data_IF_548287541332
#
_entry.id   IF_548287541332
#
_cell.length_a   1.000
_cell.length_b   1.000
_cell.length_c   1.000
_cell.angle_alpha   90.00
_cell.angle_beta   90.00
_cell.angle_gamma   90.00
#
_symmetry.space_group_name_H-M   'P 1'
#
loop_
_entity.id
_entity.type
_entity.pdbx_description
1 polymer ?
#
# COMPACT_ATOMS: atom_id res chain seq x y z
N UNK A 1 -6.85 18.10 -14.49
CA UNK A 1 -5.56 17.91 -14.00
C UNK A 1 -5.33 16.17 -14.59
N UNK A 2 -4.35 15.99 -15.95
CA UNK A 2 -3.74 14.97 -16.42
C UNK A 2 -3.44 14.29 -15.55
N UNK A 3 -3.59 13.01 -14.96
CA UNK A 3 -2.48 11.88 -14.00
C UNK A 3 -1.98 10.95 -15.03
N UNK A 4 -0.72 11.37 -15.83
CA UNK A 4 0.17 10.28 -16.60
C UNK A 4 0.17 9.59 -15.56
N UNK A 5 -0.17 8.34 -16.32
CA UNK A 5 -0.24 6.94 -16.16
C UNK A 5 1.02 6.78 -16.48
N UNK A 6 1.90 6.75 -15.46
CA UNK A 6 4.03 6.34 -15.61
C UNK A 6 3.51 4.41 -15.86
N UNK A 7 3.40 4.01 -16.73
CA UNK A 7 3.85 2.17 -16.95
C UNK A 7 5.38 2.24 -16.86
N UNK A 8 5.58 1.69 -15.66
CA UNK A 8 6.79 1.29 -15.56
C UNK A 8 7.23 0.34 -16.15
N UNK A 9 7.59 0.76 -17.50
CA UNK A 9 8.41 -0.34 -18.64
C UNK A 9 10.27 -0.34 -18.63
N UNK A 10 10.27 -1.84 -18.05
CA UNK A 10 11.78 -2.05 -17.59
C UNK A 10 12.70 -2.03 -19.27
N UNK A 11 13.41 -1.52 -19.81
CA UNK A 11 13.94 -1.51 -20.52
C UNK A 11 15.13 -2.20 -20.45
N UNK A 12 15.45 -3.68 -20.59
CA UNK A 12 16.90 -3.72 -20.79
C UNK A 12 17.40 -3.91 -22.06
N UNK A 13 18.11 -2.89 -21.75
CA UNK A 13 19.41 -3.17 -23.73
C UNK A 13 20.70 -3.31 -23.63
N UNK A 14 20.80 -4.41 -23.79
CA UNK A 14 22.18 -5.10 -24.33
C UNK A 14 22.77 -4.53 -25.35
N UNK A 15 23.91 -3.65 -25.47
CA UNK A 15 24.38 -3.19 -26.32
C UNK A 15 25.74 -4.07 -26.92
N UNK A 16 25.54 -5.31 -27.55
CA UNK A 16 26.26 -5.66 -28.38
C UNK A 16 27.66 -4.89 -29.44
N UNK A 17 28.19 -4.54 -29.68
CA UNK A 17 29.28 -4.10 -30.57
C UNK A 17 29.93 -5.28 -31.36
N UNK A 18 29.14 -5.03 -32.80
CA UNK A 18 29.81 -5.03 -34.34
C UNK A 18 30.46 -6.76 -34.65
N UNK A 19 29.83 -6.78 -36.11
CA UNK A 19 30.32 -7.09 -37.30
C UNK A 19 30.39 -8.62 -36.70
N UNK A 20 29.45 -9.55 -37.61
CA UNK A 20 29.20 -10.67 -38.96
C UNK A 20 28.34 -10.83 -38.54
N UNK A 21 27.83 -11.30 -40.13
CA UNK A 21 26.31 -11.70 -40.41
C UNK A 21 26.43 -13.55 -39.73
N UNK A 22 26.26 -13.46 -38.78
CA UNK A 22 25.85 -14.88 -37.85
C UNK A 22 24.37 -14.43 -37.14
N UNK A 23 23.16 -15.26 -37.54
CA UNK A 23 21.94 -15.18 -36.87
C UNK A 23 22.11 -14.96 -35.36
N UNK A 24 21.79 -14.86 -34.58
CA UNK A 24 21.67 -14.87 -33.01
C UNK A 24 21.27 -15.31 -32.42
N UNK A 25 21.54 -16.31 -31.94
CA UNK A 25 20.79 -17.40 -31.23
C UNK A 25 20.77 -17.25 -29.28
N UNK A 26 19.68 -16.88 -29.34
CA UNK A 26 19.28 -16.96 -27.83
C UNK A 26 19.11 -17.87 -27.04
N UNK A 27 19.41 -18.48 -26.39
CA UNK A 27 19.42 -19.29 -25.57
C UNK A 27 18.54 -19.07 -24.27
N UNK A 28 17.34 -20.22 -23.82
CA UNK A 28 16.77 -20.35 -22.86
C UNK A 28 17.35 -19.31 -21.41
N UNK A 29 18.55 -19.64 -21.32
CA UNK A 29 19.36 -20.11 -20.02
C UNK A 29 19.49 -18.35 -19.82
N UNK A 30 19.84 -18.01 -20.41
CA UNK A 30 20.22 -16.35 -20.99
C UNK A 30 18.91 -15.55 -20.62
N UNK A 31 17.19 -16.08 -21.35
CA UNK A 31 16.58 -15.24 -21.16
C UNK A 31 16.03 -15.46 -19.69
N UNK A 32 16.02 -16.74 -19.19
CA UNK A 32 16.11 -16.92 -17.30
C UNK A 32 17.02 -15.92 -16.51
N UNK A 33 18.04 -16.48 -16.84
CA UNK A 33 18.89 -14.85 -15.97
C UNK A 33 18.44 -13.56 -15.89
N UNK A 34 17.99 -13.08 -17.58
CA UNK A 34 18.06 -11.72 -17.54
C UNK A 34 16.50 -11.34 -16.75
N UNK A 35 15.36 -12.68 -17.08
CA UNK A 35 13.81 -12.08 -16.53
C UNK A 35 14.29 -12.63 -15.00
N UNK A 36 14.83 -13.23 -13.98
CA UNK A 36 14.87 -12.97 -12.87
C UNK A 36 15.72 -11.92 -12.36
N UNK A 37 16.64 -11.04 -13.03
CA UNK A 37 17.87 -10.10 -13.15
C UNK A 37 16.42 -9.07 -12.56
N UNK A 38 15.83 -8.90 -13.67
CA UNK A 38 14.86 -7.64 -14.15
C UNK A 38 14.00 -7.50 -13.18
N UNK A 39 13.06 -9.02 -12.58
CA UNK A 39 12.21 -9.03 -11.97
C UNK A 39 12.76 -8.43 -10.26
N UNK A 40 13.73 -9.43 -10.05
CA UNK A 40 14.44 -8.79 -8.40
C UNK A 40 14.81 -7.06 -8.61
N UNK A 41 15.28 -6.60 -9.58
CA UNK A 41 14.96 -5.01 -9.61
C UNK A 41 14.11 -4.53 -9.47
N UNK A 42 12.90 -4.89 -10.30
CA UNK A 42 11.86 -4.18 -9.67
C UNK A 42 11.66 -3.99 -8.47
N UNK A 43 10.93 -5.13 -8.31
CA UNK A 43 10.61 -5.55 -7.25
C UNK A 43 11.37 -4.89 -5.49
N UNK A 44 13.11 -4.88 -5.53
CA UNK A 44 13.79 -3.68 -4.88
C UNK A 44 13.28 -2.66 -5.11
N UNK A 45 13.10 -2.04 -6.34
CA UNK A 45 12.81 -0.73 -6.80
C UNK A 45 11.27 -0.79 -5.81
N UNK A 46 10.24 -1.18 -5.74
CA UNK A 46 9.13 -1.15 -5.33
C UNK A 46 8.94 -1.75 -3.85
N UNK A 47 10.18 -1.49 -2.65
CA UNK A 47 10.72 -1.55 -1.62
C UNK A 47 10.41 -3.30 -0.96
N UNK A 48 10.68 -4.15 -1.64
CA UNK A 48 10.87 -6.04 -1.43
C UNK A 48 12.13 -5.98 -1.09
N UNK A 49 12.36 -6.73 0.15
CA UNK A 49 13.43 -7.39 0.71
C UNK A 49 13.73 -8.73 0.28
N UNK A 50 15.06 -9.60 0.28
CA UNK A 50 15.00 -10.59 -0.05
C UNK A 50 14.24 -11.27 -1.04
N UNK A 51 14.22 -10.28 -2.45
CA UNK A 51 13.63 -10.94 -3.61
C UNK A 51 14.04 -12.46 -4.27
N UNK A 52 13.48 -13.43 -3.90
CA UNK A 52 14.14 -15.13 -5.09
C UNK A 52 12.86 -15.05 -6.16
N UNK A 53 13.32 -14.81 -7.02
CA UNK A 53 12.60 -15.28 -8.48
C UNK A 53 13.09 -16.65 -9.01
N UNK A 54 12.12 -17.81 -9.26
CA UNK A 54 12.77 -19.04 -10.34
C UNK A 54 11.15 -18.66 -11.81
N UNK A 55 12.18 -18.53 -12.40
CA UNK A 55 11.72 -19.20 -13.94
C UNK A 55 11.33 -20.39 -13.67
N UNK A 56 9.78 -20.91 -13.84
CA UNK A 56 9.53 -22.11 -14.13
C UNK A 56 9.58 -22.77 -15.15
N UNK A 57 9.87 -22.29 -16.56
CA UNK A 57 10.23 -22.63 -17.67
C UNK A 57 10.07 -21.62 -18.65
N UNK A 58 10.69 -21.88 -19.67
CA UNK A 58 10.76 -21.13 -21.15
C UNK A 58 10.17 -22.07 -22.63
N UNK A 59 9.41 -21.44 -23.02
CA UNK A 59 8.67 -22.52 -24.20
C UNK A 59 9.62 -22.94 -25.29
N UNK A 60 10.84 -22.64 -24.74
CA UNK A 60 11.73 -23.36 -26.04
C UNK A 60 13.60 -23.71 -25.75
N UNK A 61 14.12 -24.26 -25.65
CA UNK A 61 15.80 -24.30 -25.76
C UNK A 61 16.30 -23.26 -26.09
N UNK A 62 15.85 -22.67 -27.53
CA UNK A 62 16.95 -21.42 -28.35
C UNK A 62 15.88 -20.78 -29.08
N UNK A 63 16.23 -19.66 -29.54
CA UNK A 63 15.54 -18.50 -30.25
C UNK A 63 16.56 -17.95 -31.38
N UNK A 64 16.47 -18.61 -33.08
CA UNK A 64 16.74 -17.91 -33.79
C UNK A 64 16.57 -16.69 -33.73
N UNK A 65 17.54 -15.31 -33.88
CA UNK A 65 17.04 -14.53 -34.48
C UNK A 65 18.01 -13.53 -35.89
N UNK A 66 17.14 -12.67 -36.35
CA UNK A 66 18.04 -12.14 -37.21
C UNK A 66 19.48 -11.08 -36.36
N UNK A 67 19.91 -10.78 -37.54
CA UNK A 67 20.79 -9.89 -37.01
C UNK A 67 20.70 -8.48 -36.30
N UNK A 68 21.27 -8.07 -35.36
CA UNK A 68 20.57 -6.27 -35.20
C UNK A 68 20.66 -6.19 -33.54
N UNK A 69 20.22 -4.99 -33.09
CA UNK A 69 20.63 -4.61 -31.76
C UNK A 69 18.91 -5.52 -31.31
N UNK A 70 19.59 -6.12 -30.56
CA UNK A 70 18.49 -6.99 -29.40
C UNK A 70 17.63 -6.06 -28.21
N UNK A 71 16.79 -6.19 -28.20
CA UNK A 71 16.48 -6.12 -26.65
C UNK A 71 15.11 -6.44 -25.98
N UNK A 72 14.80 -7.11 -25.32
CA UNK A 72 14.05 -7.63 -24.60
C UNK A 72 13.26 -6.90 -23.24
N UNK A 73 11.92 -6.88 -23.19
CA UNK A 73 11.21 -5.89 -22.66
C UNK A 73 9.87 -7.07 -21.81
N UNK A 74 9.71 -7.20 -20.60
CA UNK A 74 8.71 -7.59 -19.28
C UNK A 74 8.01 -6.80 -19.49
N UNK A 75 6.47 -7.06 -20.16
CA UNK A 75 5.40 -6.52 -19.81
C UNK A 75 4.91 -7.07 -18.39
N UNK A 76 4.81 -5.31 -17.56
CA UNK A 76 4.17 -5.11 -16.50
C UNK A 76 2.35 -5.58 -16.82
N UNK A 77 1.37 -6.72 -16.57
CA UNK A 77 0.15 -6.58 -16.26
C UNK A 77 -0.36 -5.59 -15.53
N UNK A 78 -1.10 -4.67 -16.26
CA UNK A 78 -1.97 -3.49 -15.36
C UNK A 78 -2.81 -4.13 -14.30
N UNK A 79 -2.50 -3.61 -13.23
CA UNK A 79 -3.38 -3.98 -11.87
C UNK A 79 -3.60 -4.77 -10.92
N UNK A 80 -2.65 -5.62 -10.82
CA UNK A 80 -2.69 -6.71 -10.41
C UNK A 80 -1.06 -6.39 -9.54
N UNK A 81 -1.31 -6.62 -7.70
CA UNK A 81 -0.26 -6.41 -7.11
C UNK A 81 0.45 -7.77 -7.29
N UNK A 82 1.65 -7.78 -6.20
CA UNK A 82 2.24 -8.73 -6.12
C UNK A 82 1.33 -10.01 -6.57
N UNK A 83 1.83 -11.04 -7.48
CA UNK A 83 1.00 -12.88 -6.96
C UNK A 83 2.70 -13.66 -6.90
N UNK A 84 2.64 -14.26 -5.67
CA UNK A 84 3.48 -15.63 -5.66
C UNK A 84 3.96 -16.46 -6.57
N UNK A 85 2.54 -16.98 -7.34
CA UNK A 85 2.99 -17.12 -8.61
C UNK A 85 2.18 -16.46 -10.47
N UNK A 86 3.01 -15.99 -10.81
CA UNK A 86 2.61 -15.40 -12.12
C UNK A 86 2.92 -15.67 -13.51
N UNK A 87 2.36 -15.00 -14.46
CA UNK A 87 3.05 -15.69 -15.22
C UNK A 87 3.34 -13.88 -16.08
N UNK A 88 4.55 -13.69 -16.77
CA UNK A 88 5.00 -12.14 -17.18
C UNK A 88 5.09 -12.41 -19.17
N UNK A 89 5.00 -11.80 -19.69
CA UNK A 89 4.92 -11.89 -20.90
C UNK A 89 6.13 -10.85 -21.44
N UNK A 90 7.04 -11.87 -22.09
CA UNK A 90 8.15 -11.18 -22.52
C UNK A 90 8.07 -11.00 -23.96
N UNK A 91 8.71 -9.79 -24.38
CA UNK A 91 8.67 -9.49 -25.78
C UNK A 91 10.16 -9.47 -26.30
N UNK A 92 10.56 -9.69 -27.05
CA UNK A 92 11.69 -9.80 -27.81
C UNK A 92 11.98 -8.89 -29.31
N UNK A 93 12.70 -7.83 -29.18
CA UNK A 93 12.56 -7.05 -30.31
C UNK A 93 14.44 -6.93 -31.16
N UNK A 94 14.14 -7.09 -32.51
CA UNK A 94 15.86 -6.54 -32.98
C UNK A 94 15.27 -5.76 -33.87
N UNK A 95 16.32 -4.31 -34.26
CA UNK A 95 16.06 -3.40 -34.63
C UNK A 95 14.58 -2.68 -33.94
N UNK A 96 14.24 -2.50 -32.99
CA UNK A 96 12.96 -1.89 -32.64
C UNK A 96 11.93 -3.13 -33.18
N UNK A 97 11.74 -3.96 -33.91
CA UNK A 97 10.89 -4.77 -34.19
C UNK A 97 10.48 -6.18 -33.54
N UNK A 98 9.53 -6.20 -33.42
CA UNK A 98 8.53 -7.58 -32.45
C UNK A 98 9.41 -8.66 -33.27
N UNK A 99 9.76 -9.64 -32.87
CA UNK A 99 10.14 -10.63 -33.47
C UNK A 99 9.42 -11.64 -32.37
N UNK A 100 9.25 -11.65 -31.67
CA UNK A 100 8.54 -12.76 -30.47
C UNK A 100 8.11 -12.50 -29.18
N UNK A 101 6.81 -12.69 -28.81
CA UNK A 101 5.91 -12.80 -27.41
C UNK A 101 5.51 -14.04 -27.10
N UNK A 102 6.18 -14.18 -25.65
CA UNK A 102 5.73 -15.16 -24.99
C UNK A 102 5.87 -15.05 -23.42
N UNK A 103 4.87 -15.87 -22.70
CA UNK A 103 4.75 -15.85 -21.16
C UNK A 103 5.94 -16.57 -20.60
N UNK A 104 6.35 -15.59 -19.98
CA UNK A 104 7.46 -16.57 -18.54
C UNK A 104 6.59 -17.14 -17.24
N UNK A 105 6.06 -18.14 -16.95
CA UNK A 105 5.96 -18.88 -16.00
C UNK A 105 7.07 -18.42 -14.33
N UNK A 106 6.51 -17.70 -13.36
CA UNK A 106 7.29 -17.30 -12.59
C UNK A 106 6.94 -18.18 -11.19
N UNK A 107 7.83 -18.19 -10.62
CA UNK A 107 7.24 -18.43 -8.91
C UNK A 107 8.84 -16.97 -7.84
N UNK A 108 7.51 -16.01 -7.15
CA UNK A 108 8.64 -15.52 -6.73
C UNK A 108 8.11 -15.46 -5.53
N UNK A 109 9.72 -14.69 -4.54
CA UNK A 109 8.91 -15.25 -3.01
C UNK A 109 10.27 -13.76 -2.75
N UNK A 110 8.99 -12.95 -1.45
CA UNK A 110 9.61 -11.35 -1.54
C UNK A 110 9.33 -11.07 -0.46
N UNK A 111 9.85 -9.74 0.78
CA UNK A 111 9.26 -9.55 1.49
C UNK A 111 9.45 -8.08 1.90
N UNK A 112 8.52 -7.60 2.73
CA UNK A 112 8.60 -6.61 2.85
C UNK A 112 8.63 -6.37 4.86
N UNK A 113 8.95 -5.36 5.30
CA UNK A 113 8.93 -4.44 6.64
C UNK A 113 7.19 -3.93 6.61
N UNK A 114 6.72 -4.73 7.51
CA UNK A 114 5.07 -4.23 8.00
C UNK A 114 4.90 -4.37 9.60
N UNK A 115 4.31 -3.64 9.94
CA UNK A 115 3.49 -3.21 11.33
C UNK A 115 2.67 -5.07 11.58
N UNK A 116 3.49 -5.58 12.74
CA UNK A 116 2.52 -7.28 13.11
C UNK A 116 1.99 -6.80 14.30
N UNK A 117 1.28 -7.27 14.54
CA UNK A 117 0.63 -7.10 16.19
C UNK A 117 1.11 -7.93 17.08
N UNK A 118 1.38 -7.44 18.56
CA UNK A 118 2.28 -8.28 19.52
C UNK A 118 1.65 -8.88 20.20
N UNK A 119 0.14 -8.31 20.23
CA UNK A 119 -0.92 -8.60 21.33
C UNK A 119 -2.34 -8.35 20.77
N UNK A 120 -3.52 -9.34 21.04
CA UNK A 120 -4.84 -8.95 20.19
C UNK A 120 -5.28 -7.16 20.64
N UNK A 121 -5.73 -6.72 19.49
CA UNK A 121 -6.22 -5.58 19.22
C UNK A 121 -7.44 -5.76 18.82
N UNK A 122 -8.48 -4.66 19.82
CA UNK A 122 -9.89 -4.92 19.75
C UNK A 122 -10.16 -3.83 18.27
N UNK A 123 -11.61 -4.12 18.13
CA UNK A 123 -12.18 -3.17 17.27
C UNK A 123 -12.61 -1.91 18.45
N UNK A 124 -11.72 -0.37 17.62
CA UNK A 124 -11.62 0.82 18.15
C UNK A 124 -11.01 1.08 19.34
N UNK A 125 -9.73 0.34 19.81
CA UNK A 125 -8.57 0.38 20.07
C UNK A 125 -7.42 1.21 19.48
N UNK A 126 -6.60 1.73 20.40
CA UNK A 126 -5.12 2.48 19.38
C UNK A 126 -4.15 1.37 19.02
N UNK A 127 -4.06 1.29 18.03
CA UNK A 127 -2.60 0.90 17.09
C UNK A 127 -1.26 1.54 17.44
N UNK A 128 -0.16 1.10 18.65
CA UNK A 128 0.73 1.71 18.64
C UNK A 128 1.99 1.04 18.99
N UNK A 129 2.91 1.64 19.32
CA UNK A 129 4.39 0.75 19.70
C UNK A 129 4.09 -0.13 20.68
N UNK A 130 3.39 -0.12 21.87
CA UNK A 130 2.97 -1.16 22.75
C UNK A 130 2.38 -1.74 22.43
N UNK A 131 1.53 -2.75 21.53
CA UNK A 131 0.75 -3.40 20.69
C UNK A 131 1.16 -3.53 19.29
N UNK A 132 2.27 -3.17 18.33
CA UNK A 132 2.67 -3.75 17.16
C UNK A 132 4.40 -3.42 17.25
N UNK A 133 5.00 -4.39 16.51
CA UNK A 133 6.20 -4.41 16.17
C UNK A 133 6.54 -4.55 14.18
N UNK A 134 7.38 -3.21 14.39
CA UNK A 134 8.14 -3.85 12.56
C UNK A 134 8.35 -5.29 12.60
N UNK A 135 8.17 -5.62 11.67
CA UNK A 135 8.81 -7.03 11.10
C UNK A 135 8.65 -7.36 9.49
N UNK A 136 10.08 -7.90 9.29
CA UNK A 136 9.96 -8.92 7.69
C UNK A 136 8.56 -9.63 7.75
N UNK A 137 7.85 -9.84 6.80
CA UNK A 137 6.89 -10.75 6.32
C UNK A 137 6.99 -11.06 4.99
N UNK A 138 6.84 -12.50 4.48
CA UNK A 138 6.60 -12.72 3.44
C UNK A 138 5.03 -12.25 2.99
N UNK A 139 5.55 -11.77 1.65
CA UNK A 139 4.47 -11.11 1.09
C UNK A 139 3.27 -11.55 -0.02
N UNK A 140 2.26 -11.93 0.11
CA UNK A 140 1.53 -12.76 -0.93
C UNK A 140 0.19 -11.65 -1.43
N UNK A 141 0.39 -11.07 -2.40
CA UNK A 141 -1.04 -9.97 -2.90
C UNK A 141 -1.20 -8.88 -2.40
N UNK A 142 -1.42 -9.06 -1.16
CA UNK A 142 -1.49 -7.74 -0.74
C UNK A 142 -0.80 -6.51 -0.06
N UNK A 143 0.31 -6.73 -0.78
CA UNK A 143 1.50 -5.69 0.03
C UNK A 143 0.98 -3.80 -0.37
N UNK A 144 0.18 -3.64 -1.08
CA UNK A 144 -0.22 -1.92 -0.92
C UNK A 144 -0.65 -1.93 0.17
N UNK A 145 -1.50 -2.85 1.04
CA UNK A 145 -2.10 -2.61 2.46
C UNK A 145 -1.05 -2.59 3.38
N UNK A 146 -0.23 -3.20 3.38
CA UNK A 146 1.09 -3.46 4.64
C UNK A 146 1.19 -1.64 5.25
N UNK A 147 1.19 -1.91 6.55
CA UNK A 147 1.37 -0.27 6.88
C UNK A 147 3.04 -0.32 7.89
N UNK A 148 3.58 0.68 7.58
CA UNK A 148 5.28 1.11 7.91
C UNK A 148 4.82 1.61 9.44
N UNK A 149 6.03 1.98 10.02
CA UNK A 149 5.79 2.65 11.03
C UNK A 149 5.07 4.04 11.00
N UNK A 150 5.52 4.88 9.68
CA UNK A 150 5.08 6.45 9.59
C UNK A 150 3.69 6.43 9.55
N UNK A 151 3.17 5.39 10.08
CA UNK A 151 1.53 5.57 10.31
C UNK A 151 1.51 5.96 11.20
N UNK A 152 2.62 5.52 12.41
CA UNK A 152 2.17 5.42 13.78
C UNK A 152 2.76 7.24 14.30
N UNK A 153 3.01 8.16 13.59
CA UNK A 153 3.84 9.06 13.47
C UNK A 153 2.69 9.94 13.54
N UNK A 154 2.71 10.82 14.70
CA UNK A 154 1.75 12.02 14.87
C UNK A 154 -0.04 11.33 15.21
N UNK A 155 -0.53 11.13 15.18
CA UNK A 155 -1.34 10.60 14.85
C UNK A 155 -2.53 8.97 15.41
N UNK A 156 -3.54 9.09 16.28
CA UNK A 156 -4.02 8.12 17.01
C UNK A 156 -4.90 7.47 16.10
N UNK A 157 -4.14 6.20 15.82
CA UNK A 157 -4.52 5.63 14.81
C UNK A 157 -5.09 4.65 15.76
N UNK A 158 -6.58 3.63 15.19
CA UNK A 158 -7.94 3.26 15.59
C UNK A 158 -7.28 1.70 14.84
N UNK A 159 -8.18 0.64 15.14
CA UNK A 159 -8.08 -0.54 14.15
C UNK A 159 -9.92 -0.43 14.12
N UNK A 160 -10.13 -0.60 13.24
CA UNK A 160 -11.54 -1.41 12.78
C UNK A 160 -11.94 -2.65 12.79
N UNK A 161 -10.83 -3.62 13.12
CA UNK A 161 -11.43 -4.73 12.90
C UNK A 161 -10.58 -5.38 14.03
N UNK A 162 -10.76 -6.92 14.28
CA UNK A 162 -9.74 -7.07 15.55
C UNK A 162 -8.88 -8.30 14.70
N UNK A 163 -7.61 -8.16 15.87
CA UNK A 163 -6.71 -8.49 15.24
C UNK A 163 -5.96 -9.51 16.71
N UNK A 164 -5.84 -10.34 15.74
CA UNK A 164 -4.50 -11.50 16.90
C UNK A 164 -3.27 -11.38 17.02
N UNK A 165 -2.67 -11.79 18.12
CA UNK A 165 -1.60 -11.59 17.89
C UNK A 165 -0.62 -12.36 16.86
N UNK A 166 0.56 -11.84 16.07
CA UNK A 166 1.51 -12.05 15.21
C UNK A 166 0.77 -11.75 13.70
N UNK A 167 -0.54 -11.06 13.40
CA UNK A 167 -1.37 -10.32 12.49
C UNK A 167 -0.68 -9.44 11.83
N UNK A 168 -0.68 -9.30 10.64
CA UNK A 168 -0.12 -8.31 10.08
C UNK A 168 -1.02 -6.68 9.76
N UNK A 169 -0.82 -5.71 10.26
CA UNK A 169 -1.41 -4.44 10.20
C UNK A 169 -2.25 -3.96 9.08
N UNK A 170 -3.12 -4.11 8.53
CA UNK A 170 -3.29 -3.69 6.98
C UNK A 170 -4.27 -2.34 7.27
N UNK A 171 -3.70 -1.42 6.35
CA UNK A 171 -4.33 -0.09 6.21
C UNK A 171 -5.57 0.08 5.99
N UNK A 172 -6.37 -0.90 5.29
CA UNK A 172 -7.92 -0.51 5.13
C UNK A 172 -8.54 -0.35 6.42
N UNK A 173 -7.73 -0.98 8.02
CA UNK A 173 -8.41 -1.59 8.84
C UNK A 173 -7.60 -0.44 10.29
N UNK A 174 -7.41 0.46 9.51
CA UNK A 174 -6.57 1.54 10.07
C UNK A 174 -6.82 2.79 10.06
N UNK A 175 -6.97 3.52 10.87
CA UNK A 175 -8.32 4.74 11.06
C UNK A 175 -7.22 5.56 11.85
N UNK A 176 -7.51 6.69 11.42
CA UNK A 176 -7.29 7.80 12.46
C UNK A 176 -8.82 7.91 13.44
N UNK A 177 -8.19 7.95 14.47
CA UNK A 177 -9.20 8.15 15.47
C UNK A 177 -10.41 9.51 15.93
N UNK A 178 -11.63 9.98 15.53
CA UNK A 178 -12.52 11.01 15.37
C UNK A 178 -11.82 11.58 17.31
N UNK A 179 -11.71 13.01 16.93
CA UNK A 179 -11.89 13.67 18.06
C UNK A 179 -12.81 13.61 19.18
N UNK A 180 -14.02 13.50 18.68
CA UNK A 180 -15.31 13.09 19.15
C UNK A 180 -15.83 11.89 18.66
N UNK A 181 -16.42 10.91 19.69
CA UNK A 181 -17.02 9.26 19.28
C UNK A 181 -17.83 9.18 19.59
N UNK A 182 -19.07 8.47 18.96
CA UNK A 182 -20.15 8.67 19.30
C UNK A 182 -20.52 8.24 20.94
N UNK A 183 -21.25 8.74 21.56
CA UNK A 183 -21.72 7.68 22.48
C UNK A 183 -20.69 8.31 23.72
N UNK A 184 -19.39 9.10 23.59
CA UNK A 184 -18.49 10.08 24.33
C UNK A 184 -19.16 10.58 24.97
N UNK A 185 -18.72 11.29 26.04
CA UNK A 185 -18.96 12.12 27.13
C UNK A 185 -17.82 13.47 26.69
N UNK A 186 -18.81 14.62 26.18
CA UNK A 186 -17.98 15.67 25.69
C UNK A 186 -18.06 17.07 26.92
N UNK A 187 -17.03 18.44 26.70
CA UNK A 187 -17.48 19.48 27.56
C UNK A 187 -18.08 20.11 26.17
N UNK A 188 -19.78 20.61 26.16
CA UNK A 188 -19.84 21.41 25.38
C UNK A 188 -19.51 22.93 26.32
N UNK A 189 -19.26 23.88 25.09
CA UNK A 189 -18.67 25.43 25.21
C UNK A 189 -20.03 26.17 24.78
N UNK A 190 -20.64 27.27 25.24
CA UNK A 190 -21.25 27.87 24.77
C UNK A 190 -20.64 29.16 25.01
N UNK A 191 -20.66 29.80 23.62
CA UNK A 191 -20.16 31.39 23.39
C UNK A 191 -21.20 32.45 23.26
N UNK A 192 -20.91 33.08 24.28
CA UNK A 192 -21.97 34.09 24.77
C UNK A 192 -21.47 35.21 24.09
N UNK A 193 -22.72 36.35 24.24
CA UNK A 193 -22.36 37.63 23.12
C UNK A 193 -21.79 38.20 24.80
N UNK A 194 -21.24 38.88 24.82
CA UNK A 194 -20.36 39.25 25.82
C UNK A 194 -19.31 38.75 26.80
N UNK A 195 -18.28 37.76 25.90
CA UNK A 195 -17.43 37.15 26.61
C UNK A 195 -17.85 36.42 27.72
N UNK A 196 -19.08 35.70 27.57
CA UNK A 196 -18.93 35.05 28.31
C UNK A 196 -19.36 33.64 27.87
N UNK A 197 -18.35 32.85 28.77
CA UNK A 197 -18.26 31.24 28.20
C UNK A 197 -19.17 30.45 29.12
N UNK A 198 -19.97 29.20 29.10
CA UNK A 198 -20.82 28.61 29.69
C UNK A 198 -20.28 26.91 29.06
N UNK A 199 -19.94 26.16 30.25
CA UNK A 199 -19.95 24.91 29.36
C UNK A 199 -20.49 24.12 30.39
N UNK A 200 -20.94 22.75 29.81
CA UNK A 200 -21.37 21.09 30.28
C UNK A 200 -21.11 20.67 29.53
N UNK A 201 -21.37 19.52 30.30
CA UNK A 201 -21.13 17.93 30.08
C UNK A 201 -22.80 17.61 29.26
N UNK A 202 -21.85 16.87 28.24
CA UNK A 202 -23.43 16.44 27.14
C UNK A 202 -22.19 14.94 26.58
N UNK A 203 -23.22 13.80 25.73
CA UNK A 203 -23.28 12.54 25.35
C UNK A 203 -22.99 13.32 23.87
N UNK A 204 -22.06 12.80 23.36
CA UNK A 204 -21.84 13.14 21.55
C UNK A 204 -22.93 11.74 20.91
N UNK A 205 -23.71 12.36 19.61
CA UNK A 205 -24.44 10.98 19.94
C UNK A 205 -24.15 11.00 17.79
N UNK A 206 -22.68 11.26 17.31
CA UNK A 206 -22.14 11.12 16.19
C UNK A 206 -20.33 11.11 16.61
N UNK A 207 -20.41 10.35 15.86
CA UNK A 207 -18.43 10.91 16.03
C UNK A 207 -17.92 11.73 14.66
N UNK A 208 -16.99 12.83 14.95
CA UNK A 208 -16.59 13.96 13.80
C UNK A 208 -15.19 13.67 14.55
N UNK A 209 -13.98 14.55 13.79
CA UNK A 209 -12.91 15.28 13.53
C UNK A 209 -12.87 16.70 14.13
N UNK A 210 -11.88 17.20 14.19
CA UNK A 210 -12.33 18.71 14.19
C UNK A 210 -12.74 19.58 13.17
N UNK A 211 -13.37 20.97 13.42
CA UNK A 211 -14.03 21.71 12.41
C UNK A 211 -15.61 20.46 12.21
N UNK A 212 -15.74 19.58 12.33
CA UNK A 212 -16.88 19.09 11.99
C UNK A 212 -17.83 19.01 12.93
N UNK A 213 -19.44 19.43 12.68
CA UNK A 213 -20.69 19.60 13.15
C UNK A 213 -21.13 18.44 13.51
N UNK A 214 -21.10 18.41 15.05
CA UNK A 214 -22.13 17.33 15.89
C UNK A 214 -22.98 17.44 16.43
N UNK A 215 -24.10 16.47 16.96
CA UNK A 215 -24.62 16.72 17.71
C UNK A 215 -24.72 15.97 19.19
N UNK A 216 -25.05 17.18 20.03
CA UNK A 216 -24.58 16.45 21.36
C UNK A 216 -25.84 16.45 22.29
N UNK A 217 -26.61 15.41 23.14
CA UNK A 217 -27.24 15.89 23.78
C UNK A 217 -26.88 16.14 25.50
N UNK A 218 -27.02 17.28 26.16
CA UNK A 218 -26.70 17.24 27.39
C UNK A 218 -27.21 16.30 28.62
N UNK A 219 -26.35 15.86 29.52
CA UNK A 219 -26.34 14.65 30.42
C UNK A 219 -27.32 14.71 30.83
N UNK A 220 -27.93 15.95 31.70
CA UNK A 220 -28.81 16.24 32.62
C UNK A 220 -30.16 16.53 32.37
N UNK A 221 -30.48 17.32 31.29
CA UNK A 221 -31.99 17.47 30.84
C UNK A 221 -32.31 17.08 29.38
N UNK A 222 -31.30 16.48 29.03
CA UNK A 222 -31.44 15.16 27.31
C UNK A 222 -31.98 16.52 26.16
N UNK A 223 -31.32 17.86 26.43
CA UNK A 223 -31.51 18.50 25.27
C UNK A 223 -30.42 18.35 24.42
N UNK A 224 -30.90 18.32 22.85
CA UNK A 224 -29.87 18.25 22.23
C UNK A 224 -29.48 19.76 21.34
N UNK A 225 -28.09 19.87 21.31
CA UNK A 225 -27.36 20.56 21.10
C UNK A 225 -26.78 20.45 19.43
N UNK A 226 -26.13 21.25 17.98
CA UNK A 226 -25.21 21.20 17.45
C UNK A 226 -24.09 22.00 17.69
N UNK A 227 -23.10 21.46 17.27
CA UNK A 227 -21.75 22.16 17.36
C UNK A 227 -20.98 21.90 16.59
N UNK A 228 -19.89 22.64 16.51
CA UNK A 228 -18.64 22.62 15.55
C UNK A 228 -17.24 21.92 17.02
N UNK A 229 -17.03 20.47 16.67
CA UNK A 229 -15.63 20.06 17.34
C UNK A 229 -14.29 21.45 16.71
N UNK A 230 -13.77 21.70 18.36
CA UNK A 230 -12.73 22.63 18.75
C UNK A 230 -12.09 21.55 18.82
N UNK A 231 -11.77 21.14 19.88
CA UNK A 231 -10.63 20.06 19.88
C UNK A 231 -11.37 18.67 20.64
N UNK A 232 -10.41 17.74 20.81
CA UNK A 232 -10.76 16.65 21.20
C UNK A 232 -11.56 16.52 22.90
N UNK A 233 -12.47 15.88 22.45
CA UNK A 233 -14.19 16.17 23.32
C UNK A 233 -14.21 17.47 24.07
N UNK A 234 -14.15 18.47 22.68
CA UNK A 234 -14.74 19.51 23.07
C UNK A 234 -15.00 20.26 21.61
N UNK A 235 -16.65 20.49 22.00
CA UNK A 235 -17.60 21.22 21.50
C UNK A 235 -18.37 22.57 21.32
N UNK A 236 -17.68 23.08 20.51
CA UNK A 236 -18.48 24.98 20.77
C UNK A 236 -19.76 24.70 20.17
N UNK A 237 -20.37 25.22 20.72
CA UNK A 237 -22.11 26.40 20.06
C UNK A 237 -21.92 27.34 20.04
N UNK A 238 -22.75 27.87 18.93
CA UNK A 238 -22.39 29.49 18.86
C UNK A 238 -24.27 29.76 19.30
N UNK A 239 -24.54 30.81 20.12
CA UNK A 239 -25.73 31.15 20.29
C UNK A 239 -25.97 32.71 19.86
#
# INVERSE_FOLDING_TARGET
MKNLLKSALILLTLAIAQNHVIAQTLDAEHIKAEVVKAVETDMVNKGFTDVDVKVLGIPFSSLELPDGQLKMVIVENHGSGYSKRCIKALRVYVNNSLIRSFGVPLEVKAYKEALVATKEIGIGKSINASNVVLKKVEVDGNHQNLVSMELLEGEDIVSSKFYRAGQTIDKRFSKIRSDVQKDEMVTVIFDMQNNLTVSIKGKALASGSKGDMVAVQNADNKKVYYGEIINRNIVRVNI
#
